data_IF_201530835472
#
_entry.id   IF_201530835472
#
_cell.length_a   1.000
_cell.length_b   1.000
_cell.length_c   1.000
_cell.angle_alpha   90.00
_cell.angle_beta   90.00
_cell.angle_gamma   90.00
#
_symmetry.space_group_name_H-M   'P 1'
#
loop_
_entity.id
_entity.type
_entity.pdbx_description
1 polymer ?
#
# COMPACT_ATOMS: atom_id res chain seq x y z
N UNK A 1 -26.14 -34.78 -51.12
CA UNK A 1 -25.93 -35.21 -49.66
C UNK A 1 -25.29 -34.39 -48.74
N UNK A 2 -25.34 -33.39 -48.14
CA UNK A 2 -24.69 -32.85 -47.82
C UNK A 2 -24.18 -32.80 -46.51
N UNK A 3 -22.75 -32.81 -46.04
CA UNK A 3 -22.04 -33.64 -44.95
C UNK A 3 -22.45 -32.66 -44.07
N UNK A 4 -22.83 -33.70 -42.71
CA UNK A 4 -23.37 -32.48 -41.74
C UNK A 4 -21.68 -32.02 -41.14
N UNK A 5 -22.29 -29.96 -41.14
CA UNK A 5 -21.37 -29.19 -40.83
C UNK A 5 -21.10 -29.58 -38.95
N UNK A 6 -19.75 -29.90 -39.03
CA UNK A 6 -19.80 -30.29 -37.70
C UNK A 6 -19.17 -28.87 -37.00
N UNK A 7 -20.10 -27.91 -35.54
CA UNK A 7 -20.26 -27.18 -35.31
C UNK A 7 -18.52 -26.55 -35.15
N UNK A 8 -17.70 -26.00 -35.81
CA UNK A 8 -16.56 -25.20 -35.21
C UNK A 8 -16.73 -24.89 -33.42
N UNK A 9 -15.88 -25.25 -33.18
CA UNK A 9 -15.30 -25.30 -32.19
C UNK A 9 -14.89 -23.75 -31.74
N UNK A 10 -15.70 -23.08 -30.81
CA UNK A 10 -15.32 -21.48 -30.68
C UNK A 10 -14.12 -21.51 -29.61
N UNK A 11 -13.23 -20.60 -29.73
CA UNK A 11 -12.58 -19.88 -29.41
C UNK A 11 -12.48 -20.18 -27.49
N UNK A 12 -13.51 -20.02 -27.14
CA UNK A 12 -14.14 -20.32 -25.32
C UNK A 12 -13.95 -21.78 -24.65
N UNK A 13 -14.37 -22.58 -26.06
CA UNK A 13 -14.37 -23.83 -26.19
C UNK A 13 -12.96 -24.14 -25.49
N UNK A 14 -11.94 -23.99 -26.54
CA UNK A 14 -10.19 -24.01 -26.38
C UNK A 14 -10.19 -23.86 -25.56
N UNK A 15 -10.39 -22.30 -24.96
CA UNK A 15 -9.71 -21.55 -23.55
C UNK A 15 -10.67 -22.98 -22.75
N UNK A 16 -11.09 -23.53 -22.44
CA UNK A 16 -11.89 -24.09 -21.31
C UNK A 16 -11.28 -25.52 -21.68
N UNK A 17 -10.94 -25.98 -22.46
CA UNK A 17 -10.25 -28.04 -22.59
C UNK A 17 -8.82 -27.36 -22.24
N UNK A 18 -8.69 -26.28 -22.95
CA UNK A 18 -6.91 -25.68 -22.10
C UNK A 18 -7.10 -25.88 -20.94
N UNK A 19 -7.71 -24.77 -19.91
CA UNK A 19 -7.45 -24.77 -18.72
C UNK A 19 -7.79 -26.80 -18.17
N UNK A 20 -8.40 -27.13 -18.35
CA UNK A 20 -8.74 -28.48 -18.13
C UNK A 20 -7.44 -29.30 -18.22
N UNK A 21 -6.74 -29.25 -19.22
CA UNK A 21 -5.31 -29.88 -19.36
C UNK A 21 -4.49 -29.11 -18.44
N UNK A 22 -4.38 -27.79 -18.19
CA UNK A 22 -3.35 -26.77 -17.56
C UNK A 22 -3.35 -27.59 -16.43
N UNK A 23 -4.57 -28.02 -15.85
CA UNK A 23 -4.62 -28.27 -14.60
C UNK A 23 -4.64 -29.54 -13.73
N UNK A 24 -4.51 -30.72 -14.51
CA UNK A 24 -4.04 -32.00 -14.98
C UNK A 24 -2.55 -31.67 -15.22
N UNK A 25 -1.95 -30.37 -15.14
CA UNK A 25 0.01 -29.93 -15.66
C UNK A 25 0.17 -30.82 -17.23
N UNK A 26 -0.88 -30.71 -17.80
CA UNK A 26 -0.74 -31.35 -18.94
C UNK A 26 -0.36 -30.28 -20.18
N UNK A 27 0.80 -29.10 -20.05
CA UNK A 27 1.35 -27.64 -19.99
C UNK A 27 1.17 -27.61 -21.37
N UNK A 28 1.67 -28.12 -21.80
CA UNK A 28 2.31 -28.47 -23.65
C UNK A 28 0.80 -28.85 -24.65
N UNK A 29 -0.10 -29.96 -23.94
CA UNK A 29 -0.99 -30.11 -24.77
C UNK A 29 -2.40 -29.30 -24.22
N UNK A 30 -1.99 -28.25 -23.18
CA UNK A 30 -3.35 -26.99 -23.31
C UNK A 30 -2.47 -25.73 -24.17
N UNK A 31 -1.17 -25.56 -24.33
CA UNK A 31 -1.01 -24.52 -25.07
C UNK A 31 -1.02 -24.82 -26.42
N UNK A 32 -1.18 -26.13 -27.37
CA UNK A 32 -1.74 -26.62 -28.10
C UNK A 32 -2.80 -26.40 -28.71
N UNK A 33 -3.70 -26.68 -27.59
CA UNK A 33 -5.52 -26.34 -27.47
C UNK A 33 -5.46 -24.70 -27.61
N UNK A 34 -4.60 -23.76 -27.14
CA UNK A 34 -5.35 -22.42 -27.23
C UNK A 34 -4.32 -22.20 -28.72
N UNK A 35 -3.66 -22.70 -29.26
CA UNK A 35 -2.86 -22.28 -30.61
C UNK A 35 -3.65 -22.85 -31.17
N UNK A 36 -4.85 -23.95 -31.17
CA UNK A 36 -5.81 -24.15 -32.27
C UNK A 36 -6.76 -22.95 -32.14
N UNK A 37 -7.24 -22.68 -30.92
CA UNK A 37 -8.39 -21.93 -30.89
C UNK A 37 -7.83 -20.30 -31.29
N UNK A 38 -6.64 -19.78 -30.93
CA UNK A 38 -5.86 -18.54 -32.10
C UNK A 38 -5.58 -19.00 -33.24
N UNK A 39 -6.26 -19.55 -34.00
CA UNK A 39 -5.70 -19.98 -35.03
C UNK A 39 -7.03 -19.14 -35.98
N UNK A 40 -8.37 -18.88 -35.15
CA UNK A 40 -9.11 -18.34 -35.70
C UNK A 40 -9.66 -17.08 -35.52
N UNK A 41 -9.12 -17.04 -33.95
CA UNK A 41 -9.23 -15.52 -33.16
C UNK A 41 -7.72 -15.35 -32.60
N UNK A 42 -6.65 -14.53 -33.35
CA UNK A 42 -5.20 -14.50 -33.22
C UNK A 42 -5.01 -13.54 -32.34
N UNK A 43 -6.19 -12.34 -31.77
CA UNK A 43 -5.73 -11.26 -31.06
C UNK A 43 -6.78 -11.73 -29.58
N UNK A 44 -7.40 -12.87 -29.31
CA UNK A 44 -8.18 -12.86 -28.66
C UNK A 44 -7.78 -12.95 -27.20
N UNK A 45 -7.69 -12.20 -26.33
CA UNK A 45 -7.03 -11.77 -25.32
C UNK A 45 -7.36 -12.64 -24.01
N UNK A 46 -8.14 -13.10 -23.85
CA UNK A 46 -8.75 -13.96 -22.99
C UNK A 46 -7.73 -15.31 -23.23
N UNK A 47 -7.57 -15.62 -24.46
CA UNK A 47 -7.09 -16.87 -25.11
C UNK A 47 -5.00 -16.57 -24.42
N UNK A 48 -4.81 -15.63 -25.27
CA UNK A 48 -3.24 -15.21 -25.21
C UNK A 48 -3.14 -15.16 -23.82
N UNK A 49 -3.72 -14.43 -22.71
CA UNK A 49 -3.44 -14.44 -21.54
C UNK A 49 -3.31 -15.99 -20.69
N UNK A 50 -4.68 -16.69 -20.78
CA UNK A 50 -4.51 -17.95 -20.71
C UNK A 50 -3.01 -18.55 -21.27
N UNK A 51 -2.79 -18.26 -22.50
CA UNK A 51 -1.15 -19.32 -22.60
C UNK A 51 -0.33 -18.62 -21.87
N UNK A 52 -0.29 -16.87 -21.91
CA UNK A 52 0.90 -16.83 -20.57
C UNK A 52 1.12 -17.21 -19.41
N UNK A 53 -0.48 -17.85 -19.25
CA UNK A 53 -0.36 -18.18 -18.13
C UNK A 53 -0.23 -19.41 -17.53
N UNK A 54 -0.50 -20.41 -18.99
CA UNK A 54 -0.06 -21.96 -19.33
C UNK A 54 1.90 -22.26 -19.04
N UNK A 55 2.15 -20.81 -20.00
CA UNK A 55 3.86 -20.81 -20.08
C UNK A 55 4.64 -20.64 -18.97
N UNK A 56 3.81 -19.29 -17.80
CA UNK A 56 4.46 -19.67 -16.97
C UNK A 56 4.18 -20.24 -15.53
N UNK A 57 2.96 -21.77 -15.30
CA UNK A 57 2.95 -22.81 -15.08
C UNK A 57 4.16 -23.80 -15.36
N UNK A 58 4.47 -23.83 -17.00
CA UNK A 58 5.32 -24.46 -17.37
C UNK A 58 6.76 -24.21 -16.94
N UNK A 59 7.22 -23.09 -16.06
CA UNK A 59 8.68 -22.06 -15.70
C UNK A 59 9.33 -22.07 -17.09
N UNK A 60 8.20 -21.27 -18.36
CA UNK A 60 8.65 -20.43 -19.36
C UNK A 60 8.36 -19.47 -19.47
N UNK A 61 8.83 -18.72 -18.86
CA UNK A 61 8.57 -16.97 -18.39
C UNK A 61 9.06 -16.06 -19.55
N UNK A 62 9.87 -16.55 -20.97
CA UNK A 62 9.99 -15.43 -22.27
C UNK A 62 8.98 -15.69 -22.76
N UNK A 63 8.16 -17.07 -23.07
CA UNK A 63 6.98 -17.48 -23.79
C UNK A 63 5.95 -16.95 -23.30
N UNK A 64 5.64 -16.57 -22.17
CA UNK A 64 4.38 -16.11 -21.19
C UNK A 64 4.47 -14.43 -20.97
N UNK A 65 5.61 -13.77 -21.24
CA UNK A 65 6.07 -12.58 -21.45
C UNK A 65 5.71 -12.31 -22.86
N UNK A 66 5.94 -13.02 -24.34
CA UNK A 66 5.21 -12.55 -25.22
C UNK A 66 3.79 -12.66 -25.61
N UNK A 67 3.48 -14.18 -24.95
CA UNK A 67 1.74 -14.11 -25.07
C UNK A 67 1.25 -12.94 -24.14
N UNK A 68 1.50 -12.83 -22.84
CA UNK A 68 1.33 -11.55 -22.17
C UNK A 68 0.99 -10.64 -22.97
N UNK A 69 2.25 -9.78 -23.56
CA UNK A 69 2.50 -8.48 -24.43
C UNK A 69 1.11 -8.66 -25.48
N UNK A 70 1.35 -9.43 -25.97
CA UNK A 70 -0.08 -9.81 -27.08
C UNK A 70 -1.43 -9.43 -26.27
N UNK A 71 -1.55 -10.16 -25.31
CA UNK A 71 -2.63 -9.96 -24.57
C UNK A 71 -3.41 -8.88 -24.42
N UNK A 72 -2.14 -7.73 -23.88
CA UNK A 72 -2.62 -6.46 -23.49
C UNK A 72 -2.50 -5.39 -24.59
N UNK A 73 -2.74 -5.71 -26.02
CA UNK A 73 -2.82 -5.02 -27.15
C UNK A 73 -3.82 -4.65 -27.20
N UNK A 74 -5.10 -4.88 -26.56
CA UNK A 74 -6.71 -4.23 -26.81
C UNK A 74 -6.42 -3.23 -25.53
N UNK A 75 -7.57 -2.06 -26.33
CA UNK A 75 -7.82 -1.24 -25.78
C UNK A 75 -8.90 -0.86 -25.11
N UNK A 76 -9.75 -1.27 -23.96
CA UNK A 76 -8.49 -0.83 -22.65
C UNK A 76 -8.08 -2.57 -22.33
N UNK A 77 -6.58 -2.99 -22.35
CA UNK A 77 -5.97 -3.89 -21.70
C UNK A 77 -6.95 -4.43 -20.34
N UNK A 78 -7.17 -5.44 -20.84
CA UNK A 78 -8.40 -6.33 -19.51
C UNK A 78 -7.19 -6.79 -18.44
N UNK A 79 -7.87 -6.95 -17.05
CA UNK A 79 -7.14 -6.84 -16.16
C UNK A 79 -6.03 -8.12 -16.18
N UNK A 80 -6.99 -9.39 -15.96
CA UNK A 80 -6.18 -10.60 -16.41
C UNK A 80 -4.44 -10.63 -17.18
N UNK A 81 -5.02 -10.48 -18.28
CA UNK A 81 -3.31 -9.59 -19.03
C UNK A 81 -2.63 -8.91 -18.70
N UNK A 82 -3.20 -7.83 -17.89
CA UNK A 82 -2.39 -7.30 -17.02
C UNK A 82 -1.42 -8.03 -16.11
N UNK A 83 -2.53 -8.61 -15.12
CA UNK A 83 -1.55 -9.34 -13.90
C UNK A 83 -0.43 -10.54 -14.58
N UNK A 84 -0.89 -11.19 -15.67
CA UNK A 84 -0.03 -12.32 -16.02
C UNK A 84 0.57 -11.75 -16.82
N UNK A 85 0.80 -10.42 -17.56
CA UNK A 85 2.32 -9.67 -17.77
C UNK A 85 2.88 -9.18 -16.40
N UNK A 86 2.51 -9.00 -15.72
CA UNK A 86 3.40 -8.20 -14.52
C UNK A 86 4.15 -9.51 -13.94
N UNK A 87 2.87 -10.65 -13.63
CA UNK A 87 4.28 -12.11 -13.41
C UNK A 87 5.47 -12.37 -14.47
N UNK A 88 5.27 -12.04 -15.65
CA UNK A 88 5.81 -12.83 -16.69
C UNK A 88 7.43 -11.77 -16.48
N UNK A 89 7.02 -10.46 -16.24
CA UNK A 89 7.88 -9.22 -15.97
C UNK A 89 8.67 -9.24 -15.07
N UNK A 90 8.32 -10.36 -13.82
CA UNK A 90 9.23 -10.43 -12.58
C UNK A 90 9.72 -11.61 -13.15
N UNK A 91 9.46 -12.65 -13.48
CA UNK A 91 10.20 -14.03 -13.80
C UNK A 91 11.41 -13.54 -14.80
N UNK A 92 10.93 -12.89 -15.67
CA UNK A 92 12.12 -12.35 -16.56
C UNK A 92 13.10 -11.38 -15.86
N UNK A 93 12.92 -11.07 -14.50
CA UNK A 93 13.71 -10.20 -14.04
C UNK A 93 13.89 -8.32 -14.16
N UNK A 94 12.47 -8.53 -15.42
CA UNK A 94 11.90 -7.12 -15.46
C UNK A 94 11.29 -5.93 -14.54
N UNK A 95 11.97 -5.95 -12.80
CA UNK A 95 10.86 -5.74 -12.20
C UNK A 95 10.71 -4.34 -12.07
N UNK A 96 11.42 -3.34 -12.62
CA UNK A 96 11.10 -1.82 -12.55
C UNK A 96 9.74 -1.73 -13.52
N UNK A 97 9.32 -3.00 -14.77
CA UNK A 97 8.78 -2.84 -15.73
C UNK A 97 7.23 -3.44 -14.52
N UNK A 98 7.58 -4.78 -14.61
CA UNK A 98 6.96 -5.05 -13.46
C UNK A 98 6.09 -4.18 -12.41
N UNK A 99 6.82 -3.39 -11.47
CA UNK A 99 6.11 -2.64 -10.94
C UNK A 99 5.48 -1.91 -11.60
N UNK A 100 5.33 -1.27 -12.19
CA UNK A 100 5.11 0.16 -13.27
C UNK A 100 3.78 -0.63 -13.65
N UNK A 101 3.24 -1.49 -14.22
CA UNK A 101 2.03 -2.26 -13.95
C UNK A 101 1.63 -2.32 -13.14
N UNK A 102 2.05 -3.05 -12.07
CA UNK A 102 1.44 -3.34 -10.54
C UNK A 102 1.06 -2.09 -10.04
N UNK A 103 1.52 -1.40 -10.10
CA UNK A 103 1.10 0.06 -9.78
C UNK A 103 0.17 0.68 -10.49
N UNK A 104 -0.17 0.58 -11.64
CA UNK A 104 -1.10 0.90 -13.03
C UNK A 104 -2.65 0.20 -12.77
N UNK A 105 -2.49 -1.16 -11.95
CA UNK A 105 -3.45 -1.89 -11.30
C UNK A 105 -4.00 -1.60 -10.24
N UNK A 106 -3.29 -1.40 -9.23
CA UNK A 106 -3.71 -0.40 -8.18
C UNK A 106 -4.27 0.14 -8.47
N UNK A 107 -4.25 1.28 -8.93
CA UNK A 107 -4.73 2.88 -9.20
C UNK A 107 -5.65 2.96 -10.36
N UNK A 108 -5.57 1.77 -10.83
CA UNK A 108 -6.85 2.24 -12.11
C UNK A 108 -8.15 1.14 -11.45
N UNK A 109 -8.19 0.07 -10.68
CA UNK A 109 -8.77 -0.54 -10.29
C UNK A 109 -9.06 -0.59 -8.29
N UNK A 110 -9.40 0.80 -8.02
CA UNK A 110 -8.99 0.70 -6.50
C UNK A 110 -10.14 0.08 -5.69
N UNK A 111 -11.30 -0.08 -6.35
CA UNK A 111 -12.15 -0.84 -5.10
C UNK A 111 -12.64 -2.32 -5.72
N UNK A 112 -11.90 -2.81 -6.34
CA UNK A 112 -11.77 -4.49 -7.15
C UNK A 112 -11.38 -5.24 -6.07
N UNK A 113 -11.48 -5.84 -5.44
CA UNK A 113 -10.80 -6.68 -4.56
C UNK A 113 -9.63 -7.63 -5.03
N UNK A 114 -10.18 -8.08 -6.27
CA UNK A 114 -8.56 -8.78 -7.02
C UNK A 114 -7.61 -8.17 -7.52
N UNK A 115 -8.06 -6.74 -7.84
CA UNK A 115 -6.84 -6.00 -8.56
C UNK A 115 -6.24 -5.53 -7.33
N UNK A 116 -6.75 -5.60 -5.91
CA UNK A 116 -6.30 -4.86 -5.04
C UNK A 116 -5.32 -5.67 -4.67
N UNK A 117 -5.75 -7.35 -4.34
CA UNK A 117 -4.52 -8.18 -3.56
C UNK A 117 -3.57 -8.58 -4.61
N UNK A 118 -4.05 -8.79 -5.79
CA UNK A 118 -2.99 -9.41 -7.01
C UNK A 118 -1.92 -8.41 -7.36
N UNK A 119 -2.19 -7.00 -7.42
CA UNK A 119 -1.48 -5.78 -7.60
C UNK A 119 -0.43 -5.80 -6.34
N UNK A 120 -1.01 -6.16 -5.58
CA UNK A 120 -0.28 -5.80 -4.29
C UNK A 120 1.08 -6.71 -4.19
N UNK A 121 0.79 -8.39 -4.40
CA UNK A 121 1.49 -9.19 -4.57
C UNK A 121 2.36 -8.96 -5.32
N UNK A 122 2.26 -8.63 -6.88
CA UNK A 122 2.96 -8.35 -7.42
C UNK A 122 4.07 -7.20 -7.57
N UNK A 123 3.61 -5.83 -6.56
CA UNK A 123 4.43 -4.55 -6.33
C UNK A 123 5.28 -5.57 -5.29
N UNK A 124 4.78 -6.30 -4.47
CA UNK A 124 5.57 -6.92 -3.21
C UNK A 124 7.03 -7.58 -3.96
N UNK A 125 6.57 -8.81 -4.81
CA UNK A 125 7.52 -9.41 -5.82
C UNK A 125 8.65 -8.01 -6.68
N UNK A 126 8.02 -7.09 -7.21
CA UNK A 126 8.88 -6.43 -8.10
C UNK A 126 9.29 -5.25 -7.43
N UNK A 127 8.91 -4.72 -6.36
CA UNK A 127 9.94 -3.78 -5.36
C UNK A 127 9.01 -3.98 -4.38
N UNK A 128 9.29 -4.23 -3.05
CA UNK A 128 8.68 -4.58 -1.95
C UNK A 128 9.35 -3.17 -1.27
N UNK A 129 8.46 -3.06 -0.28
CA UNK A 129 8.29 -1.72 0.34
C UNK A 129 6.42 -1.29 1.40
N UNK A 130 6.89 -0.37 1.87
CA UNK A 130 5.58 0.31 2.15
C UNK A 130 4.62 0.60 1.46
N UNK A 131 4.65 0.68 0.15
CA UNK A 131 3.75 0.81 -1.21
C UNK A 131 2.94 -0.52 -0.99
N UNK A 132 3.72 -1.18 -1.43
CA UNK A 132 3.32 -3.26 -1.20
C UNK A 132 1.95 -3.36 -0.07
N UNK A 133 2.67 -2.98 1.14
CA UNK A 133 2.44 -3.43 2.50
C UNK A 133 0.89 -2.27 2.59
N UNK A 134 0.98 -1.37 2.21
CA UNK A 134 -0.38 0.00 2.38
C UNK A 134 -1.55 -0.53 1.20
N UNK A 135 -0.52 -1.46 0.21
CA UNK A 135 -1.87 -2.06 -1.34
C UNK A 135 -2.36 -3.36 -1.08
N UNK A 136 -1.28 -4.43 -0.13
CA UNK A 136 -1.86 -5.71 1.03
C UNK A 136 -3.00 -4.93 1.79
N UNK A 137 -2.96 -4.30 2.95
CA UNK A 137 -4.08 -3.81 3.66
C UNK A 137 -5.17 -3.26 3.26
N UNK A 138 -4.81 -2.83 1.40
CA UNK A 138 -6.52 -2.39 1.29
C UNK A 138 -6.78 -3.35 0.49
N UNK A 139 -6.17 -4.22 0.52
CA UNK A 139 -6.83 -5.94 0.09
C UNK A 139 -7.80 -6.17 1.18
N UNK A 140 -7.30 -6.21 2.28
CA UNK A 140 -8.02 -7.04 3.08
C UNK A 140 -9.08 -5.62 3.60
N UNK A 141 -9.04 -4.57 3.41
CA UNK A 141 -10.17 -3.33 3.66
C UNK A 141 -11.52 -3.67 2.86
N UNK A 142 -11.11 -3.96 1.58
CA UNK A 142 -11.59 -4.36 0.66
C UNK A 142 -12.28 -5.63 0.43
N UNK A 143 -11.82 -6.58 0.80
CA UNK A 143 -12.45 -8.11 1.10
C UNK A 143 -11.86 -8.77 2.11
N UNK A 144 -12.38 -8.21 3.09
CA UNK A 144 -11.96 -9.13 4.28
C UNK A 144 -12.31 -10.01 4.96
N UNK A 145 -13.21 -10.73 4.25
CA UNK A 145 -13.55 -12.02 4.13
C UNK A 145 -13.16 -13.04 3.16
N UNK A 146 -12.28 -12.83 2.19
CA UNK A 146 -11.40 -12.98 1.13
C UNK A 146 -9.85 -14.16 1.67
N UNK A 147 -10.00 -15.02 1.62
CA UNK A 147 -8.65 -15.70 2.55
C UNK A 147 -7.41 -15.44 1.61
N UNK A 148 -7.28 -15.57 0.53
CA UNK A 148 -6.51 -14.59 -0.67
C UNK A 148 -5.87 -13.34 -0.25
N UNK A 149 -6.68 -12.32 0.20
CA UNK A 149 -6.21 -11.39 0.64
C UNK A 149 -5.20 -10.96 1.94
N UNK A 150 -5.54 -11.63 2.70
CA UNK A 150 -4.95 -12.12 3.97
C UNK A 150 -3.61 -12.82 3.82
N UNK A 151 -3.76 -14.06 2.58
CA UNK A 151 -2.56 -14.53 2.32
C UNK A 151 -1.80 -13.75 1.69
N UNK A 152 -1.88 -12.92 0.48
CA UNK A 152 -0.84 -11.64 0.27
C UNK A 152 -0.86 -10.64 1.45
N UNK A 153 -1.71 -10.60 2.46
CA UNK A 153 -0.74 -9.49 3.22
C UNK A 153 0.33 -10.78 4.07
N UNK A 154 0.23 -11.55 4.48
CA UNK A 154 1.33 -12.61 4.74
C UNK A 154 2.38 -12.47 3.94
N UNK A 155 2.35 -12.49 3.16
CA UNK A 155 3.35 -12.64 2.09
C UNK A 155 4.14 -11.36 2.11
N UNK A 156 3.66 -10.49 1.82
CA UNK A 156 4.24 -8.94 1.93
C UNK A 156 4.82 -8.72 3.10
N UNK A 157 4.01 -8.91 4.10
CA UNK A 157 4.81 -8.50 5.80
C UNK A 157 6.29 -9.36 5.89
N UNK A 158 6.09 -10.70 5.65
CA UNK A 158 7.16 -11.80 5.80
C UNK A 158 8.25 -11.23 4.77
N UNK A 159 8.02 -10.53 3.72
CA UNK A 159 9.52 -10.18 2.74
C UNK A 159 9.51 -8.71 3.41
N UNK A 160 8.73 -8.12 3.77
CA UNK A 160 9.32 -6.88 4.75
C UNK A 160 10.55 -7.58 6.40
N UNK A 161 9.91 -8.70 6.57
CA UNK A 161 10.65 -8.94 7.44
C UNK A 161 9.66 -8.56 8.96
N UNK A 162 8.11 -8.46 8.70
CA UNK A 162 7.09 -8.09 10.37
C UNK A 162 6.69 -9.58 10.22
N UNK A 163 7.39 -9.98 11.14
CA UNK A 163 7.06 -11.81 11.06
C UNK A 163 5.61 -11.66 12.20
N UNK A 164 5.34 -11.21 12.98
CA UNK A 164 4.36 -11.15 13.74
C UNK A 164 2.95 -11.02 12.76
N UNK A 165 3.00 -9.80 12.14
CA UNK A 165 1.83 -9.17 11.25
C UNK A 165 1.91 -10.59 10.03
N UNK A 166 3.23 -10.84 9.62
CA UNK A 166 2.80 -12.41 8.73
C UNK A 166 1.98 -13.69 9.31
N UNK A 167 2.46 -14.14 10.33
CA UNK A 167 1.97 -14.96 10.95
C UNK A 167 0.58 -14.59 11.96
N UNK A 168 -0.04 -13.60 11.65
CA UNK A 168 -1.71 -13.32 12.34
C UNK A 168 -1.66 -12.83 11.14
N UNK A 169 -1.73 -12.64 9.96
CA UNK A 169 -2.61 -12.24 8.41
C UNK A 169 -2.52 -13.84 7.58
N UNK A 170 -1.75 -14.98 7.80
CA UNK A 170 -1.75 -16.07 7.48
C UNK A 170 -2.36 -17.23 8.85
N UNK A 171 -2.94 -16.63 9.55
CA UNK A 171 -3.68 -17.84 10.47
C UNK A 171 -5.48 -17.12 10.47
N UNK A 172 -5.56 -15.88 10.07
CA UNK A 172 -6.77 -15.43 9.48
C UNK A 172 -6.73 -16.01 8.42
N UNK A 173 -6.14 -16.19 7.07
CA UNK A 173 -6.58 -16.49 5.89
C UNK A 173 -6.58 -18.23 6.58
N UNK A 174 -6.11 -19.06 7.13
CA UNK A 174 -6.58 -20.09 7.39
C UNK A 174 -8.27 -20.76 8.16
N UNK A 175 -8.24 -19.67 8.71
CA UNK A 175 -9.73 -19.08 9.59
C UNK A 175 -10.67 -19.57 8.81
N UNK A 176 -10.48 -18.22 7.41
CA UNK A 176 -11.37 -18.12 6.49
C UNK A 176 -11.57 -19.01 5.48
N UNK A 177 -9.94 -19.92 5.13
CA UNK A 177 -10.19 -21.25 3.86
C UNK A 177 -9.03 -21.96 4.59
N UNK A 178 -9.18 -23.00 5.01
CA UNK A 178 -8.37 -24.32 5.74
C UNK A 178 -7.38 -24.36 4.46
N UNK A 179 -8.24 -24.48 3.41
CA UNK A 179 -7.13 -24.91 1.86
C UNK A 179 -5.80 -24.22 1.91
N UNK A 180 -5.85 -22.59 2.37
CA UNK A 180 -4.60 -22.24 2.27
C UNK A 180 -3.29 -22.84 3.08
N UNK A 181 -3.58 -24.16 3.67
CA UNK A 181 -2.08 -24.51 4.13
C UNK A 181 -1.67 -25.37 3.09
N UNK A 182 -2.77 -25.84 2.10
CA UNK A 182 -1.77 -26.67 1.28
C UNK A 182 -2.04 -26.36 -0.14
N UNK A 183 -1.96 -25.22 -0.52
CA UNK A 183 -2.03 -24.39 -1.31
C UNK A 183 -0.57 -24.25 -2.52
N UNK A 184 0.31 -24.24 -1.45
CA UNK A 184 1.96 -24.84 -2.28
C UNK A 184 1.89 -25.63 -2.93
N UNK A 185 1.13 -26.85 -2.52
CA UNK A 185 1.40 -28.53 -3.12
C UNK A 185 0.28 -28.28 -4.05
N UNK A 186 -0.51 -27.72 -4.41
CA UNK A 186 -1.80 -27.85 -5.47
C UNK A 186 -0.79 -28.16 -7.19
N UNK A 187 -1.26 -28.44 -7.94
CA UNK A 187 -0.95 -28.54 -9.11
C UNK A 187 -2.08 -27.95 -10.08
N UNK A 188 -1.92 -27.12 -11.41
CA UNK A 188 -2.45 -26.56 -12.42
C UNK A 188 -2.93 -24.93 -12.20
N UNK A 189 -3.39 -24.41 -12.96
CA UNK A 189 -3.37 -23.18 -13.15
C UNK A 189 -4.39 -22.46 -12.46
N UNK A 190 -5.50 -22.96 -12.25
CA UNK A 190 -6.93 -22.67 -11.35
C UNK A 190 -7.03 -21.78 -10.70
N UNK A 191 -5.62 -21.86 -9.82
CA UNK A 191 -5.35 -21.76 -8.22
C UNK A 191 -3.81 -21.04 -8.51
N UNK A 192 -3.51 -20.73 -9.93
CA UNK A 192 -1.78 -20.80 -10.12
C UNK A 192 -1.22 -19.15 -8.98
N UNK A 193 -1.91 -18.21 -9.21
CA UNK A 193 -1.99 -17.13 -8.15
C UNK A 193 -1.83 -17.53 -6.96
N UNK A 194 -2.58 -18.00 -6.31
CA UNK A 194 -2.50 -18.53 -5.13
C UNK A 194 -1.47 -19.37 -4.59
N UNK A 195 -1.25 -20.29 -5.36
CA UNK A 195 0.30 -21.30 -5.31
C UNK A 195 1.30 -20.69 -4.77
N UNK A 196 1.69 -19.64 -6.31
CA UNK A 196 2.41 -18.69 -5.96
C UNK A 196 2.93 -18.34 -4.79
N UNK A 197 1.68 -17.18 -4.18
CA UNK A 197 1.72 -16.86 -3.02
C UNK A 197 2.21 -17.60 -1.81
N UNK A 198 1.85 -19.09 -1.67
CA UNK A 198 1.71 -19.82 -0.52
C UNK A 198 3.32 -20.28 -0.88
N UNK A 199 3.88 -20.45 -1.78
CA UNK A 199 5.11 -20.61 -2.04
C UNK A 199 6.09 -19.55 -1.83
N UNK A 200 5.66 -19.02 -1.76
CA UNK A 200 6.59 -17.69 -1.57
C UNK A 200 6.64 -17.29 -0.14
N UNK A 201 5.57 -17.50 0.38
CA UNK A 201 5.16 -18.10 2.34
C UNK A 201 6.35 -18.95 2.84
N UNK A 202 6.04 -19.92 2.22
CA UNK A 202 7.07 -21.31 2.77
C UNK A 202 8.51 -21.15 2.62
N UNK A 203 8.67 -20.10 1.58
CA UNK A 203 10.33 -19.77 1.21
C UNK A 203 10.78 -19.16 1.79
N UNK A 204 9.98 -18.05 2.27
CA UNK A 204 10.18 -16.54 3.13
C UNK A 204 10.47 -17.49 4.60
N UNK A 205 9.48 -18.23 5.01
CA UNK A 205 9.60 -18.96 6.46
C UNK A 205 10.65 -19.64 6.43
N UNK A 206 11.20 -20.51 5.32
CA UNK A 206 12.08 -21.21 5.71
C UNK A 206 13.84 -20.82 5.63
N UNK A 207 13.67 -19.76 4.88
CA UNK A 207 14.95 -18.33 5.03
C UNK A 207 15.08 -17.87 6.43
N UNK A 208 13.95 -17.81 7.23
CA UNK A 208 13.49 -16.94 8.24
C UNK A 208 14.20 -18.04 9.22
N UNK A 209 14.12 -18.93 9.30
CA UNK A 209 14.32 -20.35 10.08
C UNK A 209 16.03 -20.37 10.24
N UNK A 210 16.17 -20.60 8.83
CA UNK A 210 17.59 -20.86 8.39
C UNK A 210 18.47 -19.40 9.58
N UNK A 211 18.25 -18.39 9.38
CA UNK A 211 18.56 -17.08 9.49
C UNK A 211 18.66 -16.98 11.44
N UNK A 212 18.19 -17.95 11.59
CA UNK A 212 18.34 -17.81 13.66
C UNK A 212 19.24 -18.70 14.03
N UNK A 213 20.98 -17.92 15.22
CA UNK A 213 21.56 -19.39 15.35
C UNK A 213 20.78 -19.73 16.37
N UNK A 214 21.62 -20.79 16.39
CA UNK A 214 21.21 -22.45 17.45
C UNK A 214 20.93 -22.00 18.81
N UNK A 215 21.75 -20.89 18.70
CA UNK A 215 21.88 -20.61 20.49
C UNK A 215 20.20 -19.59 21.01
N UNK A 216 19.16 -19.32 20.50
CA UNK A 216 18.55 -18.94 20.52
C UNK A 216 17.36 -19.59 21.02
N UNK A 217 17.02 -20.57 21.36
CA UNK A 217 16.37 -21.35 22.38
C UNK A 217 16.07 -21.29 23.75
N UNK A 218 15.26 -20.17 24.01
CA UNK A 218 15.01 -19.94 25.10
C UNK A 218 13.78 -20.93 25.99
N UNK A 219 14.39 -21.32 26.56
CA UNK A 219 13.34 -22.80 27.31
C UNK A 219 12.33 -21.72 27.82
N UNK A 220 11.22 -21.94 27.99
CA UNK A 220 10.24 -20.75 28.75
C UNK A 220 8.78 -21.30 27.90
N UNK A 221 8.48 -22.67 28.22
CA UNK A 221 7.03 -23.00 28.00
C UNK A 221 5.91 -22.10 28.77
N UNK A 222 5.19 -20.77 28.35
CA UNK A 222 4.22 -20.21 28.49
C UNK A 222 3.54 -20.08 27.35
N UNK A 223 2.34 -21.58 27.55
CA UNK A 223 1.37 -21.52 26.70
C UNK A 223 0.77 -19.97 26.31
N UNK A 224 1.20 -19.16 25.21
CA UNK A 224 0.35 -18.15 24.69
C UNK A 224 -1.73 -18.35 24.83
N UNK A 225 -2.40 -17.64 25.71
CA UNK A 225 -3.21 -17.98 25.85
C UNK A 225 -4.33 -17.82 24.42
N UNK A 226 -4.80 -18.44 23.33
CA UNK A 226 -5.95 -18.37 22.23
C UNK A 226 -6.62 -17.50 22.14
N UNK A 227 -6.55 -17.18 23.21
CA UNK A 227 -7.91 -16.30 23.13
C UNK A 227 -7.38 -14.75 23.07
N UNK A 228 -6.55 -14.05 22.35
CA UNK A 228 -5.96 -12.87 22.40
C UNK A 228 -5.69 -12.97 20.45
N UNK A 229 -5.82 -14.17 20.05
CA UNK A 229 -5.85 -13.58 18.24
C UNK A 229 -6.41 -13.26 17.73
N UNK A 230 -7.93 -13.11 18.28
CA UNK A 230 -9.39 -12.68 17.42
C UNK A 230 -9.26 -10.82 17.27
N UNK A 231 -8.75 -10.20 17.76
CA UNK A 231 -9.24 -8.78 18.45
C UNK A 231 -7.74 -8.29 17.28
N UNK A 232 -6.93 -8.51 16.69
CA UNK A 232 -5.68 -7.75 15.89
C UNK A 232 -6.11 -8.44 14.16
N UNK A 233 -6.72 -8.65 14.02
CA UNK A 233 -7.39 -9.02 12.41
C UNK A 233 -8.09 -7.73 11.83
N UNK A 234 -8.68 -7.13 12.71
CA UNK A 234 -9.39 -5.59 11.86
C UNK A 234 -8.08 -4.62 12.24
N UNK A 235 -7.50 -4.07 11.94
CA UNK A 235 -7.27 -2.73 12.19
C UNK A 235 -8.12 -1.55 12.05
N UNK A 236 -8.24 -1.48 13.37
CA UNK A 236 -8.87 -0.33 13.99
C UNK A 236 -9.09 1.00 13.21
N UNK A 237 -7.95 1.19 12.30
CA UNK A 237 -7.62 2.32 11.66
C UNK A 237 -7.45 2.04 10.02
N UNK A 238 -7.61 2.66 9.24
CA UNK A 238 -7.37 2.37 7.90
C UNK A 238 -5.72 2.69 7.79
N UNK A 239 -5.37 2.14 7.05
CA UNK A 239 -3.71 1.49 7.04
C UNK A 239 -3.11 2.63 6.20
N UNK A 240 -3.72 3.11 5.52
CA UNK A 240 -3.73 4.49 5.08
C UNK A 240 -3.41 5.62 5.87
N UNK A 241 -3.27 5.32 7.32
CA UNK A 241 -2.57 6.44 8.56
C UNK A 241 -1.37 6.83 7.99
N UNK A 242 -1.26 8.26 8.81
CA UNK A 242 0.19 8.22 8.42
C UNK A 242 0.98 7.65 9.57
N UNK A 243 1.68 7.04 9.17
CA UNK A 243 2.66 5.97 10.03
C UNK A 243 3.06 7.02 11.09
N UNK A 244 2.84 6.28 12.58
CA UNK A 244 2.92 6.28 13.76
C UNK A 244 4.31 7.81 13.99
N UNK A 245 5.51 7.08 13.44
CA UNK A 245 6.62 8.14 13.25
C UNK A 245 5.96 9.30 12.41
N UNK A 246 5.34 9.30 11.30
CA UNK A 246 5.36 10.79 10.58
C UNK A 246 4.12 11.43 11.78
N UNK A 247 3.51 11.00 12.19
CA UNK A 247 2.03 11.74 13.05
C UNK A 247 2.56 11.83 14.03
N UNK A 248 3.91 11.74 14.77
CA UNK A 248 4.66 12.03 15.58
C UNK A 248 5.43 13.10 15.49
N UNK A 249 6.34 13.44 14.50
CA UNK A 249 6.81 14.10 13.99
C UNK A 249 5.80 15.20 13.47
N UNK A 250 4.79 15.25 13.08
CA UNK A 250 3.96 16.05 13.07
C UNK A 250 2.85 17.05 13.90
N UNK A 251 3.15 16.05 15.17
CA UNK A 251 2.34 16.38 16.74
C UNK A 251 3.61 17.05 16.96
N UNK A 252 4.52 17.38 16.82
CA UNK A 252 6.21 17.35 17.81
C UNK A 252 6.32 19.17 17.75
N UNK A 253 6.46 18.84 15.61
CA UNK A 253 6.47 20.24 15.18
C UNK A 253 5.05 21.35 15.41
N UNK A 254 3.90 20.76 15.61
CA UNK A 254 2.73 21.89 15.90
C UNK A 254 3.24 22.56 17.23
N UNK A 255 3.78 21.47 17.91
CA UNK A 255 3.87 21.88 19.40
C UNK A 255 5.09 22.76 19.51
N UNK A 256 6.01 22.44 18.73
CA UNK A 256 7.35 23.68 18.75
C UNK A 256 7.01 25.22 18.35
N UNK A 257 6.17 25.09 17.09
CA UNK A 257 5.19 26.11 16.26
C UNK A 257 4.57 27.16 17.02
N UNK A 258 3.46 26.27 17.71
CA UNK A 258 2.59 26.92 18.20
C UNK A 258 3.05 27.21 19.90
N UNK A 259 4.11 26.56 20.39
CA UNK A 259 4.47 27.45 21.91
C UNK A 259 5.83 28.01 21.27
N UNK A 260 5.93 28.50 20.50
CA UNK A 260 7.26 29.31 19.73
C UNK A 260 6.58 30.47 19.47
N UNK A 261 5.43 30.12 18.58
CA UNK A 261 4.45 31.52 18.22
C UNK A 261 3.46 32.29 19.50
N UNK A 262 3.13 31.62 20.67
CA UNK A 262 2.49 32.08 22.27
C UNK A 262 3.44 32.69 22.68
N UNK A 263 4.89 31.62 23.07
CA UNK A 263 5.95 32.91 23.79
C UNK A 263 6.21 34.19 22.89
N UNK A 264 6.52 34.51 21.83
CA UNK A 264 7.05 35.31 21.20
C UNK A 264 5.57 36.23 20.41
N UNK A 265 4.65 35.81 20.84
CA UNK A 265 3.28 36.91 21.01
C UNK A 265 3.17 37.47 22.27
N UNK A 266 3.45 37.11 23.21
CA UNK A 266 3.07 37.56 24.64
C UNK A 266 4.55 38.31 25.43
N UNK A 267 5.25 38.16 24.67
CA UNK A 267 6.77 38.71 24.51
C UNK A 267 6.67 39.82 23.56
N UNK A 268 5.97 39.82 22.56
CA UNK A 268 5.58 41.40 21.72
C UNK A 268 4.57 41.86 22.72
N UNK A 269 3.96 41.82 22.91
CA UNK A 269 3.02 42.22 23.98
C UNK A 269 3.58 43.26 25.08
N UNK A 270 4.14 42.19 25.99
CA UNK A 270 4.91 43.06 26.68
C UNK A 270 5.62 44.54 26.51
N UNK A 271 6.50 43.35 25.29
CA UNK A 271 7.24 45.45 24.71
C UNK A 271 6.26 45.98 24.27
N UNK A 272 5.12 45.93 23.78
CA UNK A 272 4.20 47.16 23.57
C UNK A 272 4.28 48.09 24.69
N UNK A 273 4.24 47.81 25.78
CA UNK A 273 4.40 48.59 27.16
C UNK A 273 5.09 49.45 26.92
N UNK A 274 6.46 48.84 26.57
CA UNK A 274 7.53 50.28 26.47
C UNK A 274 7.53 50.82 25.33
N UNK A 275 7.80 50.10 24.26
CA UNK A 275 7.68 51.32 23.03
C UNK A 275 7.12 50.25 21.54
N UNK A 276 6.02 51.28 21.09
CA UNK A 276 5.43 50.26 20.44
C UNK A 276 6.53 50.59 18.86
N UNK A 277 7.23 51.16 18.86
CA UNK A 277 7.89 51.01 17.56
C UNK A 277 9.09 49.75 17.17
N UNK A 278 9.51 49.58 18.85
CA UNK A 278 10.67 48.08 18.67
C UNK A 278 9.82 47.06 18.77
N UNK A 279 8.83 47.11 19.28
CA UNK A 279 7.54 45.97 19.63
C UNK A 279 7.18 45.07 18.01
N UNK A 280 7.36 46.43 17.14
CA UNK A 280 6.48 45.87 15.75
C UNK A 280 7.87 45.41 15.04
N UNK A 281 9.35 45.65 15.13
CA UNK A 281 10.59 45.29 14.34
C UNK A 281 10.61 44.11 15.09
N UNK A 282 11.14 43.59 16.34
CA UNK A 282 10.68 42.45 16.78
C UNK A 282 9.90 41.39 16.44
N UNK A 283 8.37 42.01 16.74
CA UNK A 283 7.58 40.64 16.05
C UNK A 283 7.68 40.51 14.73
N UNK A 284 8.18 41.28 13.54
CA UNK A 284 8.96 41.04 12.33
C UNK A 284 9.63 39.99 12.03
N UNK A 285 10.90 40.30 12.81
CA UNK A 285 11.95 38.97 12.94
C UNK A 285 11.42 38.23 13.43
N UNK A 286 11.05 37.74 14.52
CA UNK A 286 10.65 36.59 15.32
C UNK A 286 9.73 35.84 14.05
N UNK A 287 8.55 36.43 13.79
CA UNK A 287 7.38 36.09 13.12
C UNK A 287 8.44 34.98 12.17
N UNK A 288 9.09 35.73 11.64
CA UNK A 288 9.92 35.36 9.89
C UNK A 288 10.74 34.03 10.62
N UNK A 289 11.33 34.21 11.56
CA UNK A 289 12.11 33.28 12.41
C UNK A 289 11.19 31.95 12.62
N UNK A 290 10.24 32.26 13.13
CA UNK A 290 9.56 30.67 13.42
C UNK A 290 8.94 29.99 12.28
N UNK A 291 8.25 31.14 11.66
CA UNK A 291 7.62 30.60 10.29
C UNK A 291 8.47 29.73 9.07
N UNK A 292 9.83 30.27 9.06
CA UNK A 292 10.88 29.79 8.16
C UNK A 292 11.34 28.61 9.56
N UNK A 293 11.77 28.28 10.56
CA UNK A 293 11.73 27.30 11.26
C UNK A 293 10.92 26.13 11.30
N UNK A 294 9.69 26.47 11.07
CA UNK A 294 8.34 25.71 11.00
C UNK A 294 8.55 25.11 9.56
N UNK A 295 8.91 25.73 8.38
CA UNK A 295 9.27 25.24 7.18
C UNK A 295 9.68 24.14 7.16
N UNK A 296 11.27 24.71 7.29
CA UNK A 296 12.35 23.97 6.87
C UNK A 296 12.34 22.43 8.00
N UNK A 297 11.55 22.67 9.31
CA UNK A 297 12.01 21.65 10.10
C UNK A 297 10.59 20.61 9.78
N UNK A 298 9.45 20.72 8.97
CA UNK A 298 8.52 20.47 8.46
C UNK A 298 8.84 19.46 7.56
N UNK A 299 9.83 20.22 6.74
CA UNK A 299 10.50 19.45 5.34
C UNK A 299 11.54 18.43 5.44
N UNK A 300 12.06 18.77 6.84
CA UNK A 300 13.20 17.73 6.81
C UNK A 300 13.27 17.11 8.03
N UNK A 301 12.04 16.79 8.57
CA UNK A 301 11.62 15.62 9.47
C UNK A 301 10.15 14.62 8.87
N UNK A 302 9.60 14.68 7.78
CA UNK A 302 9.21 14.07 7.28
C UNK A 302 9.82 13.12 5.97
N UNK A 303 9.58 11.86 6.19
CA UNK A 303 10.31 10.89 5.41
C UNK A 303 9.57 10.75 4.21
N UNK A 304 8.35 11.52 3.74
CA UNK A 304 7.35 11.46 2.60
C UNK A 304 6.99 13.25 2.24
N UNK A 305 6.73 13.66 0.86
CA UNK A 305 6.81 15.31 0.64
C UNK A 305 5.15 14.97 1.42
N UNK A 306 5.48 16.44 2.24
CA UNK A 306 4.55 16.96 2.80
C UNK A 306 3.32 17.82 2.33
N UNK A 307 3.08 17.54 1.70
CA UNK A 307 1.59 17.78 0.59
C UNK A 307 0.77 16.16 0.55
N UNK A 308 1.49 15.19 0.83
CA UNK A 308 0.71 13.35 0.57
C UNK A 308 0.79 13.74 1.98
N UNK A 309 1.02 14.14 2.90
CA UNK A 309 1.17 13.80 4.39
C UNK A 309 0.14 14.81 4.87
N UNK A 310 0.22 15.42 4.47
CA UNK A 310 -1.28 16.30 4.50
C UNK A 310 -2.56 16.01 4.03
N UNK A 311 -2.13 15.48 3.15
CA UNK A 311 -3.58 15.08 2.13
C UNK A 311 -3.95 13.56 2.72
N UNK A 312 -3.44 12.90 3.06
CA UNK A 312 -3.48 11.57 4.15
C UNK A 312 -4.21 12.57 5.29
N UNK A 313 -3.42 13.60 6.16
CA UNK A 313 -4.31 13.80 7.66
C UNK A 313 -5.29 14.33 7.11
N UNK A 314 -5.69 15.02 6.01
CA UNK A 314 -7.34 15.80 5.97
C UNK A 314 -8.28 13.93 5.84
N UNK A 315 -8.10 13.05 5.35
CA UNK A 315 -8.72 11.96 5.55
C UNK A 315 -8.85 11.47 6.26
N UNK A 316 -8.02 10.79 7.43
CA UNK A 316 -7.47 10.48 8.19
C UNK A 316 -7.60 11.20 9.69
N UNK A 317 -6.90 12.20 9.68
CA UNK A 317 -7.29 13.03 11.36
C UNK A 317 -6.97 14.29 10.52
N UNK A 318 -8.35 14.50 10.66
CA UNK A 318 -9.15 16.27 10.36
C UNK A 318 -8.94 16.73 11.89
N UNK A 319 -8.75 16.68 12.98
CA UNK A 319 -8.23 17.75 14.23
C UNK A 319 -6.85 17.95 14.14
N UNK A 320 -5.75 17.10 13.88
CA UNK A 320 -4.29 16.84 13.27
C UNK A 320 -3.71 17.88 11.78
N UNK A 321 -4.62 17.77 11.00
CA UNK A 321 -4.92 18.48 10.09
C UNK A 321 -5.18 19.73 9.93
N UNK A 322 -6.22 20.25 10.61
CA UNK A 322 -6.65 21.47 11.05
C UNK A 322 -4.97 22.15 12.29
N UNK A 323 -4.68 21.51 12.92
CA UNK A 323 -3.65 21.92 14.09
C UNK A 323 -2.21 22.38 13.26
N UNK A 324 -2.05 21.62 11.92
CA UNK A 324 -1.04 21.39 11.33
C UNK A 324 -1.40 23.49 10.38
N UNK A 325 -2.69 23.20 9.65
CA UNK A 325 -2.89 24.78 9.38
C UNK A 325 -3.03 25.86 10.40
N UNK A 326 -3.23 25.60 11.41
CA UNK A 326 -3.34 26.48 12.89
C UNK A 326 -1.84 26.84 12.76
N UNK A 327 -0.91 26.09 13.03
CA UNK A 327 0.37 25.94 13.52
C UNK A 327 1.16 26.73 12.26
N UNK A 328 1.28 26.89 10.82
CA UNK A 328 1.63 27.90 10.00
C UNK A 328 0.76 29.18 9.82
N UNK A 329 -0.73 29.49 10.15
CA UNK A 329 -0.87 30.41 10.24
C UNK A 329 -0.92 31.45 11.27
N UNK A 330 -0.57 31.22 12.89
CA UNK A 330 -0.32 31.49 13.65
C UNK A 330 0.57 32.42 13.42
N UNK A 331 1.69 32.19 13.08
CA UNK A 331 2.77 33.41 13.01
C UNK A 331 2.85 34.18 11.52
N UNK A 332 2.36 34.36 10.84
CA UNK A 332 1.91 34.94 10.15
C UNK A 332 0.86 36.62 11.11
N UNK A 333 0.55 36.39 11.97
CA UNK A 333 -0.79 37.09 12.52
C UNK A 333 0.79 38.16 13.33
N UNK A 334 1.83 37.48 13.45
CA UNK A 334 2.93 38.27 13.81
C UNK A 334 3.51 38.90 13.24
N UNK A 335 3.40 38.72 12.30
CA UNK A 335 4.02 39.30 10.38
C UNK A 335 2.92 40.45 10.24
N UNK A 336 1.57 40.31 10.45
CA UNK A 336 0.58 41.52 10.87
C UNK A 336 0.40 41.94 11.24
N UNK A 337 0.82 42.20 12.82
CA UNK A 337 1.01 43.28 13.70
C UNK A 337 2.51 44.37 13.47
N UNK A 338 3.09 43.77 12.60
CA UNK A 338 4.36 44.50 12.22
C UNK A 338 3.61 45.81 11.34
N UNK A 339 3.17 45.32 10.54
CA UNK A 339 2.10 46.26 9.24
C UNK A 339 1.57 47.19 10.51
N UNK A 340 -0.14 46.24 10.33
CA UNK A 340 -1.37 47.25 10.94
C UNK A 340 -0.97 47.53 12.16
N UNK A 341 -0.11 46.82 13.29
CA UNK A 341 0.08 47.25 14.61
C UNK A 341 -0.92 47.00 15.43
N UNK A 342 -1.24 47.12 16.78
CA UNK A 342 -2.70 47.20 17.70
C UNK A 342 -2.59 45.47 18.08
N UNK A 343 -3.37 45.62 19.45
CA UNK A 343 -3.46 44.45 19.89
C UNK A 343 -4.05 43.13 19.22
N UNK A 344 -5.21 43.19 18.78
CA UNK A 344 -6.39 42.17 17.71
C UNK A 344 -5.37 41.38 17.41
N UNK A 345 -4.35 41.83 16.26
CA UNK A 345 -3.22 40.97 15.74
C UNK A 345 -2.43 39.56 16.80
N UNK A 346 -2.26 40.29 18.02
CA UNK A 346 -1.34 39.59 18.60
C UNK A 346 -2.50 38.52 19.24
N UNK A 347 -3.45 39.15 19.66
CA UNK A 347 -4.64 38.29 19.98
C UNK A 347 -5.28 37.28 19.39
N UNK A 348 -4.81 36.94 18.00
CA UNK A 348 -5.45 36.44 17.04
C UNK A 348 -4.75 35.63 17.06
N UNK A 349 -2.71 35.58 16.97
CA UNK A 349 -2.00 35.09 16.88
C UNK A 349 -1.63 33.64 18.17
N UNK A 350 -2.28 34.13 19.29
CA UNK A 350 -2.48 33.10 20.64
C UNK A 350 -3.26 32.33 20.65
N UNK A 351 -4.47 32.71 19.98
CA UNK A 351 -5.80 32.39 19.86
C UNK A 351 -5.78 30.94 18.83
N UNK A 352 -5.24 30.85 17.80
CA UNK A 352 -4.67 30.34 16.61
C UNK A 352 -3.80 29.24 17.49
N UNK A 353 -2.17 29.61 17.95
CA UNK A 353 -1.58 28.82 18.82
C UNK A 353 -2.05 28.00 19.74
N UNK A 354 -3.08 28.72 20.45
CA UNK A 354 -3.38 27.87 21.70
C UNK A 354 -4.80 26.57 21.17
N UNK A 355 -5.26 27.22 20.22
CA UNK A 355 -6.58 26.08 19.23
C UNK A 355 -5.30 25.33 18.77
N UNK A 356 -4.18 25.26 18.13
CA UNK A 356 -3.18 24.54 17.85
C UNK A 356 -2.94 22.74 18.25
N UNK A 357 -2.23 23.48 19.61
CA UNK A 357 -2.33 22.59 20.97
C UNK A 357 -3.10 21.91 21.05
N UNK A 358 -4.43 22.62 21.30
CA UNK A 358 -5.44 21.90 22.38
C UNK A 358 -5.89 20.58 20.72
N UNK A 359 -6.05 20.96 19.50
CA UNK A 359 -6.08 20.27 18.60
C UNK A 359 -4.90 19.39 18.75
N UNK A 360 -4.04 19.19 19.28
CA UNK A 360 -2.92 18.45 19.08
C UNK A 360 -3.29 16.99 20.68
N UNK A 361 -3.38 17.73 21.70
CA UNK A 361 -3.57 16.71 22.79
C UNK A 361 -5.09 16.67 22.55
N UNK A 362 -5.89 16.75 22.16
CA UNK A 362 -7.20 15.82 21.89
C UNK A 362 -7.20 14.83 20.27
N UNK A 363 -6.10 15.20 19.87
CA UNK A 363 -5.96 14.35 18.90
C UNK A 363 -5.10 12.66 19.31
N UNK A 364 -4.76 12.48 20.21
CA UNK A 364 -4.39 11.40 21.15
C UNK A 364 -5.78 10.62 21.56
N UNK A 365 -6.78 11.31 21.83
CA UNK A 365 -7.58 10.49 22.56
C UNK A 365 -8.81 10.24 21.57
#
# INVERSE_FOLDING_TARGET
MSAPIEPETTPEEHRQRALLLADLGRYDEAAEEIAAGLSSAPQESALLATLATIHLAADQPVEALAAADRAVAGTPPALPALVVRAMALTDTRRFGDAARVAEGILRDWPEDPYAQRTGAALLSEARNGQEALNAAWNGVRVAPTEAEAHLVLAVVAARLRLFDLAQRAYAEALELDGTVGDAASEVGIVRFERRRWARALEDLAEEASLGVPPEATVPGDEAYPSSVVSEVARPARPVLDVSEESADAVRQTVQYAAGGTLVAAVLTAAMTLVSSGISRVWSGMVGVLIFGAVVLWFRGRLPEPGGVVLARLRSTNRKLAAAVYLSFVAPLFLLLYTVVGGLPALVIAMVLAAAAELLVITSRR
#
